data_IF_631263994931
#
_entry.id   IF_631263994931
#
_cell.length_a   1.000
_cell.length_b   1.000
_cell.length_c   1.000
_cell.angle_alpha   90.00
_cell.angle_beta   90.00
_cell.angle_gamma   90.00
#
_symmetry.space_group_name_H-M   'P 1'
#
loop_
_entity.id
_entity.type
_entity.pdbx_description
1 polymer ?
#
# COMPACT_ATOMS: atom_id res chain seq x y z
N UNK A 1 -15.37 11.03 8.94
CA UNK A 1 -14.12 11.63 8.11
C UNK A 1 -13.24 10.51 8.14
N UNK A 2 -12.72 10.34 6.69
CA UNK A 2 -11.43 9.79 6.52
C UNK A 2 -10.54 10.18 7.45
N UNK A 3 -9.28 9.31 8.07
CA UNK A 3 -8.29 9.63 8.62
C UNK A 3 -7.01 9.34 7.70
N UNK A 4 -6.67 10.19 7.55
CA UNK A 4 -5.28 10.36 7.18
C UNK A 4 -3.98 9.79 7.23
N UNK A 5 -3.53 8.82 7.22
CA UNK A 5 -2.41 8.36 7.90
C UNK A 5 -1.69 9.38 8.46
N UNK A 6 -0.55 9.52 8.82
CA UNK A 6 0.61 10.16 8.92
C UNK A 6 2.14 9.37 8.52
N UNK A 7 1.77 8.09 9.22
CA UNK A 7 2.93 7.26 9.34
C UNK A 7 2.28 5.36 9.38
N UNK A 8 2.37 4.49 9.16
CA UNK A 8 2.57 3.04 9.32
C UNK A 8 2.67 1.87 8.66
N UNK A 9 1.81 1.16 8.15
CA UNK A 9 2.20 0.31 7.04
C UNK A 9 1.20 0.04 6.10
N UNK A 10 2.08 0.02 4.70
CA UNK A 10 0.83 0.08 3.31
C UNK A 10 1.35 -1.53 3.03
N UNK A 11 -0.01 -1.82 2.95
CA UNK A 11 -0.04 -2.93 1.81
C UNK A 11 0.17 -2.71 0.26
N UNK A 12 0.78 -3.50 -0.08
CA UNK A 12 1.15 -2.84 -1.77
C UNK A 12 0.91 -4.10 -2.84
N UNK A 13 -0.05 -3.74 -3.64
CA UNK A 13 -0.29 -4.91 -4.71
C UNK A 13 -0.33 -4.46 -6.32
N UNK A 14 0.55 -4.25 -6.87
CA UNK A 14 0.61 -3.56 -8.37
C UNK A 14 1.06 -4.28 -9.24
N UNK A 15 0.50 -4.21 -10.77
CA UNK A 15 0.54 -4.61 -11.68
C UNK A 15 1.73 -4.58 -12.03
N UNK A 16 2.05 -5.31 -13.14
CA UNK A 16 3.77 -5.12 -13.37
C UNK A 16 3.81 -3.81 -14.69
N UNK A 17 2.97 -3.73 -15.66
CA UNK A 17 3.10 -2.57 -16.25
C UNK A 17 3.11 -0.99 -15.33
N UNK A 18 2.80 -0.95 -14.08
CA UNK A 18 2.67 0.44 -13.03
C UNK A 18 4.15 -0.06 -12.26
N UNK A 19 4.66 -1.06 -11.94
CA UNK A 19 5.36 -1.08 -11.03
C UNK A 19 6.77 0.69 -11.32
N UNK A 20 7.25 1.08 -12.35
CA UNK A 20 8.10 1.91 -12.14
C UNK A 20 7.75 2.64 -11.81
N UNK A 21 6.25 3.36 -11.91
CA UNK A 21 6.16 4.58 -11.85
C UNK A 21 5.66 4.40 -10.01
N UNK A 22 4.82 3.53 -9.56
CA UNK A 22 5.08 3.30 -7.97
C UNK A 22 6.10 2.94 -7.61
N UNK A 23 7.09 2.52 -8.04
CA UNK A 23 8.29 2.55 -7.23
C UNK A 23 8.78 3.92 -6.74
N UNK A 24 8.56 4.88 -7.68
CA UNK A 24 9.02 6.45 -7.61
C UNK A 24 8.22 7.10 -6.11
N UNK A 25 7.34 6.41 -6.14
CA UNK A 25 6.07 6.76 -4.89
C UNK A 25 6.40 6.53 -3.25
N UNK A 26 6.49 4.99 -3.69
CA UNK A 26 7.56 4.16 -2.78
C UNK A 26 8.45 4.22 -1.69
N UNK A 27 9.83 5.12 -3.16
CA UNK A 27 10.24 5.29 -2.12
C UNK A 27 10.37 6.65 -0.99
N UNK A 28 9.13 7.46 -1.85
CA UNK A 28 8.61 9.17 -1.34
C UNK A 28 7.97 8.63 0.15
N UNK A 29 6.82 7.55 0.04
CA UNK A 29 6.43 7.29 1.44
C UNK A 29 7.16 6.80 2.42
N UNK A 30 7.95 5.48 1.51
CA UNK A 30 9.43 5.13 2.63
C UNK A 30 10.39 6.10 3.55
N UNK A 31 10.12 7.33 2.63
CA UNK A 31 11.40 8.56 3.21
C UNK A 31 10.39 9.37 4.15
N UNK A 32 9.20 9.39 4.19
CA UNK A 32 8.07 10.03 5.32
C UNK A 32 7.64 9.03 6.18
N UNK A 33 8.04 7.91 6.33
CA UNK A 33 8.13 6.90 7.90
C UNK A 33 7.51 5.82 7.46
N UNK A 34 7.12 5.15 6.29
CA UNK A 34 6.01 3.67 6.17
C UNK A 34 7.13 2.95 5.69
N UNK A 35 6.26 1.69 6.41
CA UNK A 35 6.44 0.57 6.09
C UNK A 35 5.84 -0.19 5.11
N UNK A 36 6.10 -1.20 4.39
CA UNK A 36 5.56 -1.95 3.10
C UNK A 36 5.29 -3.14 3.80
N UNK A 37 3.99 -3.80 3.49
CA UNK A 37 4.02 -5.04 2.77
C UNK A 37 3.61 -5.54 1.67
N UNK A 38 4.10 -6.40 0.68
CA UNK A 38 3.72 -6.67 -0.71
C UNK A 38 3.67 -7.93 -0.76
N UNK A 39 2.92 -8.12 -2.03
CA UNK A 39 2.91 -9.14 -2.43
C UNK A 39 4.09 -9.25 -3.27
N UNK A 40 4.48 -11.06 -3.58
CA UNK A 40 5.93 -11.68 -4.18
C UNK A 40 6.40 -10.60 -5.05
N UNK A 41 6.11 -10.01 -6.37
CA UNK A 41 6.32 -9.38 -7.11
C UNK A 41 6.78 -7.89 -7.10
N UNK A 42 5.89 -7.65 -6.10
CA UNK A 42 6.05 -6.04 -5.55
C UNK A 42 7.04 -5.97 -4.33
N UNK A 43 7.07 -7.09 -3.56
CA UNK A 43 8.24 -7.09 -2.63
C UNK A 43 9.48 -7.34 -3.28
N UNK A 44 9.85 -8.30 -4.36
CA UNK A 44 10.98 -8.06 -4.74
C UNK A 44 10.88 -6.45 -5.51
N UNK A 45 10.37 -5.76 -5.90
CA UNK A 45 10.74 -4.29 -6.73
C UNK A 45 11.37 -3.95 -5.75
N UNK A 46 11.26 -3.81 -4.04
CA UNK A 46 11.09 -2.72 -3.25
C UNK A 46 12.54 -2.99 -2.52
N UNK A 47 12.81 -4.79 -2.17
CA UNK A 47 13.76 -5.02 -2.29
C UNK A 47 15.33 -4.74 -3.13
N UNK A 48 14.85 -4.92 -4.34
CA UNK A 48 16.23 -4.25 -5.52
C UNK A 48 16.67 -2.99 -5.03
N UNK A 49 15.67 -2.16 -4.46
CA UNK A 49 15.73 -0.78 -4.82
C UNK A 49 16.18 -0.31 -2.82
N UNK A 50 16.70 -1.84 -2.24
CA UNK A 50 17.22 -2.09 -0.45
C UNK A 50 15.66 -0.76 0.45
N UNK A 51 14.53 -1.47 -0.17
CA UNK A 51 13.29 -0.56 0.56
C UNK A 51 12.96 -2.20 1.71
N UNK A 52 13.02 -1.94 2.89
CA UNK A 52 12.76 -2.78 3.81
C UNK A 52 11.09 -3.29 3.37
N UNK A 53 10.47 -5.06 3.45
CA UNK A 53 9.08 -4.99 2.90
C UNK A 53 9.25 -6.53 3.55
N UNK A 54 7.91 -6.31 3.59
CA UNK A 54 7.13 -8.24 4.19
C UNK A 54 6.86 -8.80 2.94
N UNK A 55 6.75 -9.91 2.68
CA UNK A 55 6.29 -10.50 1.56
C UNK A 55 5.08 -10.86 2.18
N UNK A 56 3.30 -10.76 1.18
CA UNK A 56 2.58 -11.65 1.93
C UNK A 56 2.24 -12.42 0.59
N UNK A 57 1.45 -13.60 1.16
CA UNK A 57 1.17 -14.83 0.01
C UNK A 57 -0.52 -14.25 -0.72
N UNK A 58 -0.67 -14.82 -1.45
CA UNK A 58 -2.11 -14.42 -2.16
C UNK A 58 -3.08 -15.19 -0.77
N UNK A 59 -4.44 -14.53 -1.15
CA UNK A 59 -5.83 -15.00 -0.49
C UNK A 59 -5.76 -16.83 -0.46
N UNK A 60 -5.70 -17.32 0.69
CA UNK A 60 -6.04 -18.40 1.18
C UNK A 60 -4.76 -19.37 0.97
N UNK A 61 -3.33 -18.63 0.37
CA UNK A 61 -2.44 -19.94 0.66
C UNK A 61 -1.95 -20.03 1.63
N UNK A 62 -1.64 -19.22 2.92
CA UNK A 62 -1.01 -19.55 3.86
C UNK A 62 -1.89 -18.45 5.15
N UNK A 63 -1.50 -18.73 6.08
CA UNK A 63 -1.51 -18.13 7.29
C UNK A 63 -1.01 -16.45 7.34
N UNK A 64 -0.45 -16.05 6.59
CA UNK A 64 0.28 -14.86 6.17
C UNK A 64 -0.45 -14.57 4.74
N UNK A 65 -1.49 -14.62 4.36
CA UNK A 65 -2.23 -14.06 3.83
C UNK A 65 -2.60 -12.77 3.42
N UNK A 66 -3.22 -11.88 2.51
CA UNK A 66 -3.30 -10.57 2.30
C UNK A 66 -4.59 -10.35 3.07
N UNK A 67 -5.87 -11.00 3.47
CA UNK A 67 -6.93 -10.92 3.85
C UNK A 67 -6.33 -11.26 6.19
N UNK A 68 -5.36 -12.06 6.38
CA UNK A 68 -4.84 -11.89 7.50
C UNK A 68 -4.13 -11.11 8.07
N UNK A 69 -3.30 -10.42 6.79
CA UNK A 69 -2.32 -8.92 7.33
C UNK A 69 -3.36 -8.16 7.43
N UNK A 70 -4.26 -7.67 6.87
CA UNK A 70 -5.88 -6.91 6.69
C UNK A 70 -5.73 -6.81 7.83
N UNK A 71 -6.40 -8.49 8.41
CA UNK A 71 -7.31 -8.35 9.60
C UNK A 71 -6.11 -8.59 11.25
N UNK A 72 -5.05 -8.28 11.31
CA UNK A 72 -4.03 -8.04 11.93
C UNK A 72 -4.43 -6.71 12.54
N UNK A 73 -4.67 -5.90 11.71
CA UNK A 73 -4.71 -4.76 12.70
C UNK A 73 -3.60 -3.75 11.89
N UNK A 74 -2.12 -4.33 11.47
CA UNK A 74 -1.22 -3.37 11.34
C UNK A 74 -1.27 -2.77 10.19
N UNK A 75 -2.28 -2.78 8.71
CA UNK A 75 -1.78 -2.17 7.64
C UNK A 75 -3.49 -0.73 8.05
N UNK A 76 -2.49 0.33 7.64
CA UNK A 76 -2.97 1.52 7.76
C UNK A 76 -3.43 1.90 6.58
N UNK A 77 -2.45 1.65 4.98
CA UNK A 77 -3.36 2.13 3.62
C UNK A 77 -3.09 0.67 3.17
N UNK A 78 -4.39 0.84 1.95
CA UNK A 78 -3.96 -0.08 0.87
C UNK A 78 -3.55 0.47 -0.75
N UNK A 79 -2.74 0.02 -1.31
CA UNK A 79 -2.33 0.74 -2.40
C UNK A 79 -2.63 -0.67 -3.87
N UNK A 80 -3.03 -1.22 -4.50
CA UNK A 80 -4.05 -1.64 -5.44
C UNK A 80 -4.47 -0.96 -6.68
N UNK A 81 -3.20 -1.63 -7.69
CA UNK A 81 -3.83 -1.08 -8.87
C UNK A 81 -4.33 -2.45 -9.69
N UNK A 82 -5.36 -2.00 -10.71
CA UNK A 82 -6.43 -2.73 -11.09
C UNK A 82 -5.62 -3.14 -12.49
N UNK A 83 -5.69 -4.84 -12.84
CA UNK A 83 -5.11 -5.23 -13.69
C UNK A 83 -6.45 -5.63 -15.10
N UNK A 84 -6.24 -5.24 -15.98
CA UNK A 84 -7.57 -5.29 -16.98
C UNK A 84 -8.49 -6.78 -16.82
N UNK A 85 -7.78 -7.68 -16.20
CA UNK A 85 -8.43 -8.72 -15.53
C UNK A 85 -9.61 -9.00 -15.12
N UNK A 86 -11.16 -8.86 -15.67
CA UNK A 86 -12.59 -8.62 -14.82
C UNK A 86 -12.62 -9.70 -14.00
N UNK A 87 -11.89 -10.56 -13.51
CA UNK A 87 -12.61 -11.58 -12.41
C UNK A 87 -13.29 -10.45 -11.42
N UNK A 88 -14.77 -10.59 -11.35
CA UNK A 88 -15.30 -10.08 -10.59
C UNK A 88 -14.69 -11.10 -8.91
N UNK A 89 -13.88 -12.18 -9.15
CA UNK A 89 -13.64 -12.41 -7.57
C UNK A 89 -12.13 -12.75 -7.27
N UNK A 90 -11.48 -11.60 -8.15
CA UNK A 90 -10.16 -11.92 -7.78
C UNK A 90 -9.70 -11.29 -6.54
N UNK A 91 -8.68 -11.72 -6.18
CA UNK A 91 -8.03 -11.52 -4.73
C UNK A 91 -7.58 -9.69 -4.91
N UNK A 92 -7.48 -9.29 -5.90
CA UNK A 92 -7.91 -7.59 -5.62
C UNK A 92 -9.21 -7.09 -5.28
N UNK A 93 -10.19 -7.41 -5.98
CA UNK A 93 -11.93 -7.47 -5.45
C UNK A 93 -11.92 -8.41 -3.85
N UNK A 94 -11.87 -9.27 -3.35
CA UNK A 94 -11.54 -9.49 -2.21
C UNK A 94 -11.02 -8.92 -1.17
N UNK A 95 -9.70 -8.34 -1.51
CA UNK A 95 -8.97 -7.60 -0.81
C UNK A 95 -9.68 -5.92 -0.57
N UNK A 96 -10.05 -5.62 -1.67
CA UNK A 96 -10.60 -3.86 -1.56
C UNK A 96 -11.91 -4.62 -0.64
N UNK A 97 -12.83 -5.18 -0.87
CA UNK A 97 -14.07 -5.60 0.21
C UNK A 97 -13.47 -5.76 1.43
N UNK A 98 -12.76 -6.61 1.91
CA UNK A 98 -12.06 -6.47 3.26
C UNK A 98 -11.86 -5.35 3.62
N UNK A 99 -11.11 -4.10 2.86
CA UNK A 99 -10.17 -2.57 3.28
C UNK A 99 -12.00 -2.26 3.69
N UNK A 100 -12.77 -2.03 2.92
CA UNK A 100 -13.86 -1.14 3.52
C UNK A 100 -14.66 -1.82 4.93
N UNK A 101 -14.68 -2.91 4.80
CA UNK A 101 -15.54 -3.61 5.81
C UNK A 101 -14.26 -3.12 6.89
N UNK A 102 -13.45 -2.73 6.94
CA UNK A 102 -12.20 -2.43 8.11
C UNK A 102 -11.96 -1.18 8.17
N UNK A 103 -12.87 -0.20 7.64
CA UNK A 103 -12.77 1.37 7.18
C UNK A 103 -11.35 1.81 6.94
N UNK A 104 -10.64 0.92 6.38
CA UNK A 104 -9.01 1.03 5.75
C UNK A 104 -8.88 1.89 4.41
N UNK A 105 -8.10 3.02 4.47
CA UNK A 105 -8.23 3.40 2.96
C UNK A 105 -7.90 2.63 1.93
N UNK A 106 -8.36 2.73 0.62
CA UNK A 106 -7.72 1.32 -0.39
C UNK A 106 -7.67 2.23 -1.50
N UNK A 107 -6.82 2.66 -1.92
CA UNK A 107 -6.24 3.11 -3.18
C UNK A 107 -6.11 2.48 -4.70
N UNK A 108 -6.84 2.94 -5.83
CA UNK A 108 -6.44 1.81 -6.95
C UNK A 108 -6.29 2.80 -7.98
N UNK A 109 -5.40 4.03 -7.94
CA UNK A 109 -4.96 4.30 -9.02
C UNK A 109 -4.03 5.21 -8.46
N UNK A 110 -2.38 5.05 -9.15
CA UNK A 110 -1.20 5.79 -8.95
C UNK A 110 -1.13 7.74 -8.72
N UNK A 111 -2.06 7.94 -9.32
CA UNK A 111 -2.38 9.48 -9.63
C UNK A 111 -2.87 9.75 -8.09
N UNK A 112 -3.96 9.04 -7.80
CA UNK A 112 -4.64 9.41 -6.05
C UNK A 112 -4.41 8.93 -5.09
N UNK A 113 -2.99 8.41 -5.73
CA UNK A 113 -1.37 7.42 -4.32
C UNK A 113 -1.08 8.96 -4.17
N UNK A 114 -0.59 9.53 -5.11
CA UNK A 114 0.36 10.97 -5.42
C UNK A 114 -0.07 12.09 -5.16
N UNK A 115 -1.37 11.90 -4.82
CA UNK A 115 -1.98 13.45 -4.69
C UNK A 115 -2.46 13.00 -2.74
N UNK A 116 -2.85 12.13 -2.04
CA UNK A 116 -2.10 11.43 -0.41
C UNK A 116 -0.99 11.72 -0.37
N UNK A 117 -0.45 11.11 -0.94
CA UNK A 117 1.66 11.72 -0.85
C UNK A 117 1.56 12.86 -0.67
N UNK A 118 1.58 13.74 -1.39
CA UNK A 118 1.78 15.16 -1.54
C UNK A 118 1.60 16.05 -0.28
N UNK A 119 -0.27 15.01 0.21
CA UNK A 119 -0.89 16.03 1.55
C UNK A 119 0.14 15.57 2.42
N UNK A 120 0.28 13.92 2.72
CA UNK A 120 1.43 13.75 3.99
C UNK A 120 2.96 14.08 4.06
N UNK A 121 3.17 14.51 2.63
CA UNK A 121 4.57 15.39 3.16
C UNK A 121 4.30 16.90 3.59
N UNK A 122 3.55 17.38 2.82
CA UNK A 122 2.96 18.99 3.52
C UNK A 122 2.83 18.45 4.80
N UNK A 123 2.40 17.84 5.19
CA UNK A 123 1.98 17.88 7.08
C UNK A 123 2.89 17.70 7.67
N UNK A 124 3.54 16.82 6.97
CA UNK A 124 5.33 16.09 7.93
C UNK A 124 6.25 17.07 7.49
N UNK A 125 6.85 18.17 7.12
CA UNK A 125 7.19 19.11 6.87
C UNK A 125 6.85 20.44 7.88
N UNK A 126 5.14 20.34 7.79
CA UNK A 126 5.05 21.35 8.95
C UNK A 126 5.29 21.30 10.38
N UNK A 127 5.81 19.62 10.98
CA UNK A 127 6.41 19.80 12.48
C UNK A 127 8.22 19.73 12.22
N UNK A 128 8.72 19.99 11.45
CA UNK A 128 10.35 20.51 11.98
C UNK A 128 9.78 21.90 13.01
N UNK A 129 10.55 21.55 14.27
CA UNK A 129 10.42 23.46 15.18
C UNK A 129 10.92 24.42 14.74
N UNK A 130 10.38 25.79 15.05
CA UNK A 130 10.77 26.80 14.72
C UNK A 130 12.17 26.87 16.23
N UNK A 131 13.03 26.73 15.72
CA UNK A 131 14.27 27.12 16.40
C UNK A 131 13.76 27.87 17.65
#
# INVERSE_FOLDING_TARGET
>A
GMIIPDSGTILATINDSEKDEALKLFKRFYNVGFDFVATAGTAKLLRAEGIPVKSVDRIGQSENDIIKEIKSGRISLIINTISKNKNVESDGFKMRRCAVERGLLCLTSLDTTEALLKTIERNTYTMEPIS
#
